data_IF_481979178617
#
_entry.id   IF_481979178617
#
_cell.length_a   1.000
_cell.length_b   1.000
_cell.length_c   1.000
_cell.angle_alpha   90.00
_cell.angle_beta   90.00
_cell.angle_gamma   90.00
#
_symmetry.space_group_name_H-M   'P 1'
#
loop_
_entity.id
_entity.type
_entity.pdbx_description
1 polymer ?
#
# COMPACT_ATOMS: atom_id res chain seq x y z
N UNK A 1 5.45 -22.38 -22.50
CA UNK A 1 5.60 -20.78 -22.44
C UNK A 1 6.16 -20.51 -21.55
N UNK A 2 7.74 -20.41 -21.26
CA UNK A 2 8.10 -20.05 -20.00
C UNK A 2 8.01 -18.25 -20.25
N UNK A 3 7.21 -17.70 -19.09
CA UNK A 3 7.27 -16.32 -19.03
C UNK A 3 8.47 -15.59 -18.04
N UNK A 4 9.34 -15.71 -18.72
CA UNK A 4 10.64 -14.52 -18.98
C UNK A 4 9.99 -13.47 -18.17
N UNK A 5 10.81 -13.52 -16.85
CA UNK A 5 9.60 -12.72 -16.33
C UNK A 5 11.30 -11.64 -16.24
N UNK A 6 10.90 -10.52 -16.99
CA UNK A 6 11.88 -9.39 -17.04
C UNK A 6 12.31 -8.94 -16.08
N UNK A 7 13.62 -9.26 -15.60
CA UNK A 7 14.22 -8.80 -14.05
C UNK A 7 13.87 -7.17 -13.37
N UNK A 8 13.84 -7.25 -12.34
CA UNK A 8 12.90 -6.65 -11.81
C UNK A 8 13.73 -4.76 -12.21
N UNK A 9 12.94 -4.14 -12.43
CA UNK A 9 13.33 -2.69 -13.03
C UNK A 9 13.03 -1.83 -11.51
N UNK A 10 14.44 -1.36 -10.87
CA UNK A 10 14.50 -0.96 -10.04
C UNK A 10 14.19 0.61 -10.04
N UNK A 11 14.12 1.34 -11.47
CA UNK A 11 13.81 2.58 -11.68
C UNK A 11 12.37 3.15 -11.95
N UNK A 12 11.58 1.98 -12.49
CA UNK A 12 10.66 2.26 -12.81
C UNK A 12 9.49 3.17 -12.18
N UNK A 13 9.43 2.40 -10.89
CA UNK A 13 8.44 2.85 -9.85
C UNK A 13 9.18 3.56 -8.87
N UNK A 14 8.99 4.77 -8.47
CA UNK A 14 10.00 5.97 -7.86
C UNK A 14 9.11 6.44 -6.92
N UNK A 15 9.03 7.08 -6.23
CA UNK A 15 8.78 7.81 -4.45
C UNK A 15 8.37 6.92 -3.44
N UNK A 16 8.06 6.97 -2.47
CA UNK A 16 7.94 6.85 -1.42
C UNK A 16 6.70 5.15 -0.98
N UNK A 17 7.26 4.09 -1.52
CA UNK A 17 6.72 2.59 -1.57
C UNK A 17 5.89 1.91 -0.49
N UNK A 18 6.19 2.86 0.64
CA UNK A 18 5.71 2.28 2.17
C UNK A 18 4.85 3.41 3.25
N UNK A 19 3.89 3.43 3.09
CA UNK A 19 3.47 3.83 4.17
C UNK A 19 2.77 3.23 5.53
N UNK A 20 2.05 4.14 6.39
CA UNK A 20 1.87 3.58 7.67
C UNK A 20 0.43 3.34 7.69
N UNK A 21 -0.42 2.69 8.11
CA UNK A 21 -2.11 2.80 8.46
C UNK A 21 -2.51 3.82 9.28
N UNK A 22 -3.45 4.78 8.71
CA UNK A 22 -3.76 5.95 9.24
C UNK A 22 -5.51 5.67 9.76
N UNK A 23 -5.69 5.75 10.87
CA UNK A 23 -7.37 5.56 11.32
C UNK A 23 -8.05 6.69 10.97
N UNK A 24 -9.48 6.66 10.27
CA UNK A 24 -10.18 7.43 10.11
C UNK A 24 -11.03 8.09 11.35
N UNK A 25 -10.70 9.11 11.76
CA UNK A 25 -11.23 9.63 12.60
C UNK A 25 -12.87 9.94 12.63
N UNK A 26 -14.18 8.91 11.83
CA UNK A 26 -15.12 9.50 12.05
C UNK A 26 -15.97 9.39 13.46
N UNK A 27 -16.65 10.09 13.57
CA UNK A 27 -18.09 9.43 14.63
C UNK A 27 -18.56 8.32 14.19
N UNK A 28 -17.90 7.33 14.76
CA UNK A 28 -17.85 6.23 14.25
C UNK A 28 -19.67 5.54 15.44
N UNK A 29 -20.62 5.63 14.94
CA UNK A 29 -21.86 4.66 15.27
C UNK A 29 -21.24 3.25 15.75
N UNK A 30 -21.57 3.07 17.29
CA UNK A 30 -20.80 1.54 17.76
C UNK A 30 -20.73 0.50 16.98
N UNK A 31 -21.94 0.52 15.81
CA UNK A 31 -21.77 -0.47 15.11
C UNK A 31 -21.61 -0.40 13.84
N UNK A 32 -20.16 0.92 13.00
CA UNK A 32 -20.00 0.79 12.15
C UNK A 32 -18.18 -0.02 12.08
N UNK A 33 -17.92 -0.71 11.01
CA UNK A 33 -15.98 -0.96 10.96
C UNK A 33 -15.43 -0.05 11.07
N UNK A 34 -14.07 -0.32 11.71
CA UNK A 34 -12.78 0.24 11.72
C UNK A 34 -12.63 0.81 10.29
N UNK A 35 -12.75 1.84 10.02
CA UNK A 35 -12.00 2.21 8.75
C UNK A 35 -10.72 2.64 8.95
N UNK A 36 -9.71 2.56 8.01
CA UNK A 36 -8.28 3.10 8.01
C UNK A 36 -7.79 2.96 7.00
N UNK A 37 -6.55 4.08 6.46
CA UNK A 37 -6.10 4.57 5.07
C UNK A 37 -4.44 4.29 4.82
N UNK A 38 -4.25 4.33 3.83
CA UNK A 38 -2.48 4.64 3.65
C UNK A 38 -2.68 5.12 2.34
N UNK A 39 -1.67 6.58 2.17
CA UNK A 39 -1.50 7.20 1.43
C UNK A 39 0.18 7.22 0.66
N UNK A 40 -0.36 7.38 -0.82
CA UNK A 40 1.56 7.26 -1.73
C UNK A 40 1.01 8.24 -2.59
N UNK A 41 1.49 9.61 -2.12
CA UNK A 41 1.14 10.55 -3.56
C UNK A 41 2.23 10.88 -4.06
N UNK A 42 3.62 10.74 -3.44
CA UNK A 42 4.83 10.72 -4.25
C UNK A 42 5.20 9.84 -5.43
N UNK A 43 4.38 8.65 -5.20
CA UNK A 43 4.59 7.58 -6.05
C UNK A 43 4.22 7.83 -7.83
N UNK A 44 5.55 7.76 -8.74
CA UNK A 44 5.55 7.77 -9.67
C UNK A 44 5.57 6.85 -10.52
N UNK A 45 4.98 6.22 -11.50
CA UNK A 45 5.51 5.68 -12.86
C UNK A 45 6.46 6.21 -13.89
N UNK A 46 7.76 5.86 -14.31
CA UNK A 46 8.64 6.58 -15.40
C UNK A 46 8.25 6.05 -16.77
N UNK A 47 7.76 5.57 -17.35
CA UNK A 47 7.43 4.97 -18.55
C UNK A 47 6.08 4.82 -18.81
N UNK A 48 5.60 4.89 -20.06
CA UNK A 48 4.22 4.57 -20.69
C UNK A 48 4.30 2.77 -20.52
N UNK A 49 3.07 2.50 -20.11
CA UNK A 49 2.86 1.35 -20.37
C UNK A 49 1.30 0.96 -19.91
N UNK A 50 1.01 -0.70 -19.24
CA UNK A 50 -0.30 -0.81 -18.79
C UNK A 50 0.14 -1.04 -17.65
N UNK A 51 -0.54 -0.91 -16.46
CA UNK A 51 0.21 -1.45 -15.18
C UNK A 51 -0.95 -2.03 -13.67
N UNK A 52 -0.43 -2.60 -12.94
CA UNK A 52 -1.15 -2.68 -11.98
C UNK A 52 -0.28 -2.50 -10.56
N UNK A 53 -1.14 -1.96 -9.65
CA UNK A 53 -0.37 -1.71 -8.49
C UNK A 53 -0.72 -3.16 -7.38
N UNK A 54 -0.03 -3.19 -6.45
CA UNK A 54 -0.14 -3.96 -5.42
C UNK A 54 0.27 -3.53 -4.44
N UNK A 55 -0.51 -3.83 -3.38
CA UNK A 55 -0.10 -3.07 -1.87
C UNK A 55 -0.16 -4.39 -1.00
N UNK A 56 1.12 -4.34 -0.14
CA UNK A 56 0.44 -5.71 1.00
C UNK A 56 1.09 -4.89 2.23
N UNK A 57 -0.15 -5.54 3.04
CA UNK A 57 -0.08 -5.01 4.62
C UNK A 57 0.66 -5.49 5.32
N UNK A 58 1.60 -5.29 5.97
CA UNK A 58 2.83 -6.15 6.75
C UNK A 58 2.30 -5.52 8.40
N UNK A 59 1.71 -6.64 9.09
CA UNK A 59 1.91 -6.40 10.64
C UNK A 59 3.10 -6.66 11.21
N UNK A 60 3.78 -5.87 11.66
CA UNK A 60 4.92 -5.49 12.60
C UNK A 60 5.16 -6.18 13.94
N UNK A 61 3.55 -6.08 14.31
CA UNK A 61 3.46 -6.90 15.86
C UNK A 61 3.50 -7.77 15.68
N UNK A 62 3.21 -8.91 15.07
CA UNK A 62 3.03 -10.28 15.07
C UNK A 62 4.20 -10.91 16.02
N UNK A 63 5.23 -10.17 16.37
CA UNK A 63 6.46 -10.67 17.34
C UNK A 63 5.84 -10.74 18.39
N UNK A 64 4.87 -9.87 18.93
CA UNK A 64 5.19 -9.62 20.46
C UNK A 64 4.60 -11.01 21.62
N UNK A 65 3.53 -11.77 20.77
CA UNK A 65 2.97 -13.14 20.63
C UNK A 65 3.84 -14.20 21.08
N UNK A 66 4.42 -14.33 20.57
CA UNK A 66 5.48 -15.47 20.19
C UNK A 66 6.87 -15.75 21.67
N UNK A 67 6.60 -15.55 22.60
CA UNK A 67 7.63 -15.36 23.46
C UNK A 67 7.51 -15.09 25.33
N UNK A 68 6.95 -16.42 25.74
CA UNK A 68 7.37 -16.55 27.52
C UNK A 68 8.25 -17.31 27.31
N UNK A 69 9.67 -16.74 27.96
CA UNK A 69 10.18 -17.39 28.13
C UNK A 69 10.74 -18.11 29.02
N UNK A 70 10.81 -19.89 28.18
CA UNK A 70 11.36 -21.19 29.27
C UNK A 70 13.09 -20.64 29.14
N UNK A 71 13.12 -20.68 30.53
CA UNK A 71 14.84 -20.85 30.74
C UNK A 71 15.13 -22.22 30.31
N UNK A 72 16.47 -21.23 29.49
CA UNK A 72 17.44 -22.32 29.09
C UNK A 72 17.64 -22.61 27.45
N UNK A 73 18.87 -22.08 27.20
CA UNK A 73 18.97 -22.43 25.87
C UNK A 73 18.49 -22.83 24.57
N UNK A 74 18.25 -21.88 23.54
CA UNK A 74 18.51 -21.89 22.15
C UNK A 74 18.67 -20.31 21.61
N UNK A 75 19.68 -19.61 21.06
CA UNK A 75 19.63 -19.03 19.96
C UNK A 75 18.72 -19.22 18.76
N UNK A 76 18.01 -19.69 18.97
CA UNK A 76 16.89 -19.61 17.63
C UNK A 76 17.20 -18.23 16.95
N UNK A 77 17.66 -18.31 15.71
CA UNK A 77 18.05 -17.13 14.88
C UNK A 77 16.59 -16.98 14.25
N UNK A 78 15.87 -16.36 14.98
CA UNK A 78 14.65 -15.83 14.58
C UNK A 78 14.61 -15.15 13.43
N UNK A 79 14.95 -15.28 12.39
CA UNK A 79 14.84 -14.68 11.27
C UNK A 79 13.21 -13.71 11.19
N UNK A 80 12.99 -12.60 11.96
CA UNK A 80 11.57 -12.08 11.75
C UNK A 80 11.41 -11.41 10.56
N UNK A 81 10.30 -13.07 10.16
CA UNK A 81 9.70 -12.59 8.75
C UNK A 81 8.61 -11.64 9.22
N UNK A 82 8.44 -10.04 8.94
CA UNK A 82 7.28 -9.76 8.86
C UNK A 82 6.09 -10.50 7.68
N UNK A 83 4.87 -10.88 8.83
CA UNK A 83 3.89 -11.34 7.61
C UNK A 83 3.57 -10.81 7.07
N UNK A 84 3.50 -10.36 5.49
CA UNK A 84 2.26 -10.17 4.61
C UNK A 84 0.70 -11.04 5.38
N UNK A 85 -0.14 -9.78 6.02
CA UNK A 85 -1.22 -9.81 5.81
C UNK A 85 -2.26 -9.96 4.89
N UNK A 86 -2.26 -9.31 4.45
CA UNK A 86 -3.03 -9.07 3.21
C UNK A 86 -2.29 -8.66 2.13
N UNK A 87 -2.88 -8.55 1.07
CA UNK A 87 -2.43 -7.97 -0.64
C UNK A 87 -3.68 -7.63 -0.88
N UNK A 88 -3.37 -6.54 -1.59
CA UNK A 88 -4.69 -5.52 -2.16
C UNK A 88 -4.16 -5.11 -3.64
N UNK A 89 -4.92 -5.65 -4.52
CA UNK A 89 -4.50 -4.71 -6.53
C UNK A 89 -5.15 -4.15 -6.87
N UNK A 90 -4.88 -3.13 -7.74
CA UNK A 90 -5.80 -2.62 -7.96
C UNK A 90 -6.36 -2.95 -9.62
N UNK A 91 -7.17 -2.24 -10.04
CA UNK A 91 -7.70 -2.13 -11.11
C UNK A 91 -6.18 -1.89 -12.28
N UNK A 92 -5.83 -2.44 -13.71
CA UNK A 92 -5.15 -1.95 -14.60
C UNK A 92 -5.78 -0.76 -15.16
N UNK A 93 -4.43 0.09 -14.95
CA UNK A 93 -4.55 1.45 -15.40
C UNK A 93 -3.07 1.85 -16.62
N UNK A 94 -3.54 2.66 -17.67
CA UNK A 94 -2.49 3.13 -18.65
C UNK A 94 -1.55 4.43 -18.02
N UNK A 95 -0.31 4.21 -17.80
CA UNK A 95 0.69 5.34 -17.90
C UNK A 95 0.85 5.93 -19.16
N UNK A 96 1.02 6.67 -19.38
CA UNK A 96 0.68 7.65 -20.76
C UNK A 96 2.37 9.00 -20.92
N UNK A 97 2.32 9.33 -21.97
CA UNK A 97 3.14 10.34 -21.93
C UNK A 97 2.60 12.05 -21.88
N UNK A 98 2.92 12.66 -21.12
CA UNK A 98 2.78 14.17 -20.35
C UNK A 98 1.49 14.73 -21.89
N UNK A 99 2.40 14.45 -23.28
CA UNK A 99 1.63 15.24 -23.98
C UNK A 99 0.19 14.24 -24.65
N UNK A 100 0.04 12.93 -24.15
CA UNK A 100 -1.61 12.54 -23.78
C UNK A 100 -2.59 12.42 -22.93
N UNK A 101 -1.48 13.39 -21.63
CA UNK A 101 -2.45 13.23 -20.61
C UNK A 101 -3.68 14.29 -20.67
N UNK A 102 -4.79 13.59 -21.02
CA UNK A 102 -5.75 13.88 -20.37
C UNK A 102 -5.90 15.03 -18.89
N UNK A 103 -5.75 16.05 -18.97
CA UNK A 103 -5.83 16.28 -17.11
C UNK A 103 -6.77 16.33 -16.81
N UNK A 104 -6.33 16.03 -14.80
CA UNK A 104 -7.28 15.54 -13.86
C UNK A 104 -8.99 15.55 -14.59
N UNK A 105 -9.43 14.36 -14.18
CA UNK A 105 -10.87 14.34 -14.77
C UNK A 105 -11.80 14.67 -13.55
N UNK A 106 -12.47 15.76 -13.96
CA UNK A 106 -13.51 16.07 -12.59
C UNK A 106 -13.97 14.95 -11.44
N UNK A 107 -14.00 13.97 -11.75
CA UNK A 107 -13.93 12.44 -11.01
C UNK A 107 -13.04 12.23 -10.00
N UNK A 108 -11.80 12.83 -9.94
CA UNK A 108 -10.45 12.68 -9.45
C UNK A 108 -10.81 13.64 -8.31
N UNK A 109 -10.92 14.73 -8.53
CA UNK A 109 -11.18 15.79 -7.65
C UNK A 109 -12.37 15.79 -7.11
N UNK A 110 -13.43 14.79 -7.76
CA UNK A 110 -14.46 14.71 -6.43
C UNK A 110 -14.29 13.30 -5.50
N UNK A 111 -13.44 12.64 -6.02
CA UNK A 111 -13.03 11.44 -5.26
C UNK A 111 -12.21 11.97 -3.85
N UNK A 112 -11.10 12.77 -4.04
CA UNK A 112 -10.55 13.62 -3.62
C UNK A 112 -11.26 14.40 -2.39
N UNK A 113 -12.12 15.19 -2.67
CA UNK A 113 -12.94 15.69 -2.17
C UNK A 113 -13.47 15.08 -0.66
N UNK A 114 -14.47 13.90 -1.47
CA UNK A 114 -15.26 12.80 -0.64
C UNK A 114 -14.34 12.17 0.65
N UNK A 115 -12.52 12.03 -0.62
CA UNK A 115 -11.90 11.17 1.06
C UNK A 115 -11.78 12.48 1.77
N UNK A 116 -11.13 13.67 1.18
CA UNK A 116 -10.97 14.57 2.32
C UNK A 116 -12.55 14.91 3.65
N UNK A 117 -13.49 14.58 3.19
CA UNK A 117 -15.19 14.91 3.74
C UNK A 117 -14.86 13.76 5.01
N UNK A 118 -14.05 12.92 4.78
CA UNK A 118 -13.89 11.90 5.94
C UNK A 118 -12.53 11.58 6.79
N UNK A 119 -12.17 13.21 6.24
CA UNK A 119 -10.61 13.07 7.78
C UNK A 119 -9.41 12.58 6.87
N UNK A 120 -9.23 12.26 5.38
CA UNK A 120 -8.31 11.46 4.95
C UNK A 120 -7.41 12.79 3.99
N UNK A 121 -6.07 13.12 4.69
CA UNK A 121 -5.34 14.11 4.20
C UNK A 121 -4.74 13.61 2.60
N UNK A 122 -5.10 14.07 2.04
CA UNK A 122 -4.65 13.38 0.10
C UNK A 122 -5.05 14.66 -0.60
#
# INVERSE_FOLDING_TARGET
>A
MEKSLAPPRDNLFCGKRADSVHPVYHEQEVDRPTTAYAIFPDLVIKEPGSYRVKVSIIDMNGYASARQPIWGTMLIYVRAISGVTAEVHSKVFDVVEETNHSGSEPKVDETIGRLRSIGINC
#
